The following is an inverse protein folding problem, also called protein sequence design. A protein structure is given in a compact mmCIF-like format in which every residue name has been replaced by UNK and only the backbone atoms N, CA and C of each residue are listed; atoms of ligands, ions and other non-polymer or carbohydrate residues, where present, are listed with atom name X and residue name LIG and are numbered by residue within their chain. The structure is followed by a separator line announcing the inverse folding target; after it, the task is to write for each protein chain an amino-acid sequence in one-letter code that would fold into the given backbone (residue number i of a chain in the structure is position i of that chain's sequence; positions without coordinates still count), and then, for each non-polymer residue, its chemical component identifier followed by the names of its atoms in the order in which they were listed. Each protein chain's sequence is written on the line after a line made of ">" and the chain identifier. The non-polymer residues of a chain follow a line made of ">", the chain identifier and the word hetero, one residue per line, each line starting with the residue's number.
data_IF_713200589188
#
_entry.id   IF_713200589188
#
_cell.length_a   1.000
_cell.length_b   1.000
_cell.length_c   1.000
_cell.angle_alpha   90.00
_cell.angle_beta   90.00
_cell.angle_gamma   90.00
#
_symmetry.space_group_name_H-M   'P 1'
#
loop_
_entity.id
_entity.type
_entity.pdbx_description
1 polymer ?
#
# COMPACT_ATOMS: atom_id res chain seq x y z
N UNK A 1 -10.43 -0.12 -20.64
CA UNK A 1 -11.38 0.87 -20.47
C UNK A 1 -11.88 0.12 -19.21
N UNK A 2 -10.67 0.41 -18.12
CA UNK A 2 -10.94 -0.39 -16.96
C UNK A 2 -11.85 0.13 -15.85
N UNK A 3 -13.08 -0.19 -15.24
CA UNK A 3 -13.60 0.40 -14.36
C UNK A 3 -13.23 -0.17 -13.21
N UNK A 4 -12.70 0.94 -12.49
CA UNK A 4 -12.49 0.97 -11.25
C UNK A 4 -13.87 0.24 -10.40
N UNK A 5 -14.05 -1.07 -10.10
CA UNK A 5 -15.31 -1.03 -9.07
C UNK A 5 -15.09 -0.92 -7.68
N UNK A 6 -15.03 0.49 -7.81
CA UNK A 6 -15.23 1.14 -6.02
C UNK A 6 -16.16 0.54 -5.73
N UNK A 7 -16.73 0.21 -4.37
CA UNK A 7 -18.24 -0.03 -3.88
C UNK A 7 -19.22 1.07 -4.45
N UNK A 8 -20.23 0.34 -4.74
CA UNK A 8 -21.58 1.21 -5.33
C UNK A 8 -21.95 2.23 -4.63
N UNK A 9 -21.15 3.72 -4.34
CA UNK A 9 -21.48 4.34 -3.42
C UNK A 9 -22.28 5.79 -3.90
N UNK A 10 -23.38 5.13 -5.02
CA UNK A 10 -23.96 6.06 -5.77
C UNK A 10 -25.39 6.22 -4.73
N UNK A 11 -25.53 7.06 -4.94
CA UNK A 11 -26.88 7.48 -3.84
C UNK A 11 -26.51 7.60 -2.25
N UNK A 12 -24.95 7.91 -2.17
CA UNK A 12 -24.86 8.03 -0.24
C UNK A 12 -25.10 9.22 -0.42
N UNK A 13 -25.81 9.45 0.74
CA UNK A 13 -26.31 10.37 1.75
C UNK A 13 -24.23 11.36 2.12
N UNK A 14 -24.70 12.40 1.62
CA UNK A 14 -23.74 14.00 2.11
C UNK A 14 -23.72 13.93 3.72
N UNK A 15 -24.43 13.20 4.34
CA UNK A 15 -24.63 13.36 5.93
C UNK A 15 -23.22 12.73 6.72
N UNK A 16 -22.81 12.96 7.20
CA UNK A 16 -20.57 13.14 7.75
C UNK A 16 -19.51 12.61 6.53
N UNK A 17 -20.25 13.27 5.68
CA UNK A 17 -18.79 14.09 4.98
C UNK A 17 -18.28 15.68 5.21
N UNK A 18 -17.13 15.51 4.68
CA UNK A 18 -16.61 16.59 5.10
C UNK A 18 -15.94 17.05 3.99
N UNK A 19 -16.47 18.68 3.45
CA UNK A 19 -16.13 19.41 2.69
C UNK A 19 -14.36 19.67 2.63
N UNK A 20 -13.57 19.66 1.14
CA UNK A 20 -12.34 19.53 1.18
C UNK A 20 -11.75 20.85 0.64
N UNK A 21 -12.78 21.37 -0.43
CA UNK A 21 -12.91 22.70 -1.56
C UNK A 21 -14.42 22.52 -2.75
N UNK A 22 -13.97 24.25 -3.11
CA UNK A 22 -15.16 24.13 -3.82
C UNK A 22 -14.07 24.58 -5.23
N UNK A 23 -14.66 24.41 -6.11
CA UNK A 23 -13.65 24.27 -7.37
C UNK A 23 -15.22 24.51 -8.60
N UNK A 24 -14.83 25.32 -9.39
CA UNK A 24 -14.89 25.84 -10.57
C UNK A 24 -14.62 25.66 -11.95
N UNK A 25 -14.97 25.36 -12.96
CA UNK A 25 -14.48 25.04 -14.24
C UNK A 25 -14.51 26.00 -15.23
N UNK A 26 -13.76 26.65 -16.12
CA UNK A 26 -13.91 27.37 -17.12
C UNK A 26 -15.40 27.45 -17.98
N UNK A 27 -16.20 26.60 -17.87
CA UNK A 27 -17.67 26.74 -17.91
C UNK A 27 -18.49 27.24 -17.36
N UNK A 28 -18.03 27.69 -16.00
CA UNK A 28 -18.50 28.42 -15.16
C UNK A 28 -19.57 26.99 -13.99
N UNK A 29 -19.70 25.84 -14.34
CA UNK A 29 -19.79 24.64 -13.50
C UNK A 29 -19.34 24.55 -12.16
N UNK A 30 -19.80 24.23 -10.91
CA UNK A 30 -19.03 24.37 -9.48
C UNK A 30 -18.92 23.05 -8.96
N UNK A 31 -18.22 22.52 -8.48
CA UNK A 31 -17.69 20.81 -8.09
C UNK A 31 -17.35 21.20 -6.67
N UNK A 32 -18.47 20.43 -5.74
CA UNK A 32 -17.28 20.19 -4.37
C UNK A 32 -16.53 19.03 -4.16
N UNK A 33 -15.44 19.18 -3.91
CA UNK A 33 -14.39 17.92 -3.75
C UNK A 33 -14.60 17.88 -1.81
N UNK A 34 -14.83 16.41 -1.79
CA UNK A 34 -15.54 16.02 -0.47
C UNK A 34 -14.94 14.84 0.24
N UNK A 35 -14.37 14.35 1.21
CA UNK A 35 -14.37 12.98 1.65
C UNK A 35 -15.00 12.72 2.64
N UNK A 36 -14.98 11.24 2.76
CA UNK A 36 -15.32 10.26 4.09
C UNK A 36 -14.49 9.57 4.51
N UNK A 37 -14.31 9.29 6.11
CA UNK A 37 -13.24 8.40 6.16
C UNK A 37 -13.97 6.74 6.34
N UNK A 38 -13.15 5.84 6.21
CA UNK A 38 -13.66 4.51 5.66
C UNK A 38 -12.83 3.75 6.56
N UNK A 39 -12.52 3.50 7.91
CA UNK A 39 -11.81 2.88 8.24
C UNK A 39 -10.68 2.61 7.82
N UNK A 40 -9.94 1.61 7.77
CA UNK A 40 -8.95 0.94 7.90
C UNK A 40 -8.08 1.30 6.72
N UNK A 41 -8.73 1.96 5.60
CA UNK A 41 -8.61 2.11 3.94
C UNK A 41 -8.08 3.41 3.54
N UNK A 42 -8.76 4.37 4.67
CA UNK A 42 -8.37 5.99 5.15
C UNK A 42 -9.91 6.62 4.42
N UNK A 43 -8.96 7.61 3.73
CA UNK A 43 -10.11 8.56 3.30
C UNK A 43 -10.37 8.28 1.63
N UNK A 44 -11.75 8.48 1.54
CA UNK A 44 -12.32 7.98 0.12
C UNK A 44 -12.82 9.63 -0.08
N UNK A 45 -12.16 10.37 -1.40
CA UNK A 45 -12.70 11.58 -1.70
C UNK A 45 -13.94 11.28 -2.71
N UNK A 46 -14.81 12.62 -2.73
CA UNK A 46 -15.71 12.28 -3.79
C UNK A 46 -15.80 14.00 -4.27
N UNK A 47 -16.32 13.33 -5.79
CA UNK A 47 -16.51 15.35 -6.55
C UNK A 47 -18.37 14.87 -6.94
N UNK A 48 -18.70 16.14 -6.34
CA UNK A 48 -20.01 16.42 -6.45
C UNK A 48 -20.49 18.02 -7.53
N UNK A 49 -21.65 17.81 -8.19
CA UNK A 49 -22.14 19.00 -8.52
C UNK A 49 -22.44 20.15 -7.46
N UNK A 50 -22.15 21.45 -7.76
CA UNK A 50 -22.79 22.78 -6.57
C UNK A 50 -23.71 23.44 -7.20
N UNK A 51 -25.14 23.42 -6.93
CA UNK A 51 -25.99 24.33 -7.63
C UNK A 51 -25.64 25.69 -6.18
N UNK A 52 -25.77 26.93 -6.59
CA UNK A 52 -25.70 28.15 -5.57
C UNK A 52 -27.39 28.46 -5.82
N UNK A 53 -27.67 28.78 -4.22
CA UNK A 53 -29.37 29.37 -4.23
C UNK A 53 -28.95 30.21 -3.00
N UNK A 54 -29.31 31.57 -3.82
CA UNK A 54 -29.17 32.59 -2.56
C UNK A 54 -27.57 33.15 -2.05
N UNK A 55 -26.92 32.83 -2.53
CA UNK A 55 -25.80 32.73 -2.21
C UNK A 55 -24.71 31.72 -1.47
N UNK A 56 -25.75 30.67 -1.16
CA UNK A 56 -25.56 29.04 -0.60
C UNK A 56 -25.15 27.88 -1.85
N UNK A 57 -24.21 27.23 -0.93
CA UNK A 57 -23.60 25.89 -1.82
C UNK A 57 -24.61 24.78 -1.47
N UNK A 58 -25.57 24.55 -2.81
CA UNK A 58 -26.05 22.85 -2.55
C UNK A 58 -25.44 22.25 -3.03
N UNK A 59 -25.06 20.86 -2.09
CA UNK A 59 -23.96 19.84 -3.05
C UNK A 59 -24.77 18.88 -3.50
N UNK A 60 -24.35 18.12 -4.21
CA UNK A 60 -24.89 16.92 -4.71
C UNK A 60 -26.37 17.32 -5.64
N UNK A 61 -26.63 16.10 -5.87
CA UNK A 61 -28.07 16.03 -6.13
C UNK A 61 -29.11 15.51 -5.30
N UNK A 62 -30.03 15.99 -4.63
CA UNK A 62 -30.90 15.71 -3.41
C UNK A 62 -30.15 15.52 -2.79
N UNK A 63 -28.72 16.34 -2.30
CA UNK A 63 -28.40 15.97 -0.80
C UNK A 63 -27.33 14.48 -1.17
N UNK A 64 -27.26 14.44 -1.92
CA UNK A 64 -26.69 12.63 -2.35
C UNK A 64 -25.17 12.87 -3.72
N UNK A 65 -24.23 11.90 -3.32
CA UNK A 65 -23.21 12.02 -4.22
C UNK A 65 -24.42 11.74 -5.88
N UNK A 66 -24.46 11.48 -7.03
CA UNK A 66 -24.64 11.54 -8.17
C UNK A 66 -24.10 10.12 -8.86
N UNK A 67 -24.46 8.87 -9.40
CA UNK A 67 -24.06 7.87 -9.62
C UNK A 67 -23.16 8.31 -11.44
N UNK A 68 -23.01 9.65 -11.78
CA UNK A 68 -22.39 9.95 -12.88
C UNK A 68 -22.53 11.35 -13.13
N UNK A 69 -20.92 12.01 -13.46
CA UNK A 69 -20.77 13.34 -13.62
C UNK A 69 -20.22 13.66 -15.02
N UNK A 70 -20.94 14.84 -15.81
CA UNK A 70 -20.46 15.38 -16.91
C UNK A 70 -19.65 16.11 -16.66
N UNK A 71 -18.16 15.34 -16.53
CA UNK A 71 -17.14 16.12 -16.99
C UNK A 71 -17.14 16.55 -18.08
N UNK A 72 -15.94 17.59 -18.42
CA UNK A 72 -15.15 17.73 -19.32
C UNK A 72 -14.28 16.60 -20.01
N UNK A 73 -14.04 16.39 -21.00
CA UNK A 73 -12.88 15.23 -21.58
C UNK A 73 -11.41 15.73 -21.50
N UNK A 74 -10.67 14.60 -20.29
CA UNK A 74 -9.47 14.49 -19.93
C UNK A 74 -8.79 14.67 -21.08
N UNK A 75 -8.06 15.65 -21.32
CA UNK A 75 -6.91 15.77 -22.29
C UNK A 75 -5.48 14.22 -21.96
N UNK A 76 -5.88 13.95 -21.34
CA UNK A 76 -4.66 12.37 -20.68
C UNK A 76 -5.27 11.97 -20.00
N UNK A 77 -5.16 10.20 -19.80
CA UNK A 77 -4.91 9.84 -18.71
C UNK A 77 -3.80 10.06 -16.91
N UNK A 78 -4.62 10.58 -15.78
CA UNK A 78 -4.17 10.55 -15.07
C UNK A 78 -3.48 9.10 -14.23
N UNK A 79 -2.46 9.02 -14.26
CA UNK A 79 -1.97 8.08 -13.38
C UNK A 79 -2.80 7.79 -12.06
N UNK A 80 -2.94 5.99 -12.27
CA UNK A 80 -4.13 5.75 -10.72
C UNK A 80 -3.19 5.84 -9.53
N UNK A 81 -3.78 6.02 -8.64
CA UNK A 81 -3.10 6.19 -7.01
C UNK A 81 -1.86 4.76 -6.80
N UNK A 82 -2.13 3.89 -7.42
CA UNK A 82 -1.71 2.32 -7.08
C UNK A 82 -1.13 1.90 -8.44
N UNK A 83 0.15 1.13 -8.54
CA UNK A 83 0.48 0.91 -9.65
C UNK A 83 1.24 0.00 -9.32
N UNK A 84 1.37 -1.33 -10.38
CA UNK A 84 2.36 -2.93 -10.18
C UNK A 84 3.21 -1.64 -10.93
N UNK A 85 4.61 -2.40 -10.43
CA UNK A 85 5.85 -1.91 -10.79
C UNK A 85 6.72 -3.07 -10.80
N UNK A 86 7.32 -3.32 -12.13
CA UNK A 86 8.43 -4.47 -12.30
C UNK A 86 9.62 -4.14 -11.82
N UNK A 87 10.65 -2.52 -11.96
CA UNK A 87 11.37 -2.03 -11.51
C UNK A 87 11.91 -1.61 -12.80
N UNK A 88 12.13 -2.17 -14.05
CA UNK A 88 12.65 -2.08 -15.12
C UNK A 88 12.24 -0.52 -14.98
N UNK A 89 13.38 0.26 -15.78
CA UNK A 89 13.15 2.11 -16.11
C UNK A 89 13.87 2.31 -17.43
N UNK A 90 13.55 3.15 -18.04
CA UNK A 90 13.90 3.67 -19.28
C UNK A 90 14.62 4.72 -18.87
N UNK A 91 15.79 5.22 -20.32
CA UNK A 91 16.78 6.51 -20.22
C UNK A 91 15.28 7.52 -19.82
N UNK A 92 15.51 8.24 -18.81
CA UNK A 92 14.71 9.70 -19.19
C UNK A 92 13.61 9.57 -18.10
N UNK A 93 13.14 8.20 -17.40
CA UNK A 93 12.30 8.45 -16.75
C UNK A 93 12.56 8.60 -15.65
N UNK A 94 11.43 8.95 -14.89
CA UNK A 94 11.93 8.97 -12.77
C UNK A 94 11.78 7.89 -12.45
N UNK A 95 13.20 7.69 -11.27
CA UNK A 95 13.65 6.60 -11.15
C UNK A 95 12.23 5.88 -9.99
N UNK A 96 11.56 6.63 -9.53
CA UNK A 96 10.24 6.33 -8.93
C UNK A 96 8.96 7.15 -9.63
N UNK A 97 7.75 6.09 -9.97
CA UNK A 97 6.67 6.54 -10.03
C UNK A 97 6.19 7.33 -9.20
N UNK A 98 5.25 8.42 -9.16
CA UNK A 98 4.75 9.37 -8.67
C UNK A 98 3.47 8.59 -7.40
N UNK A 99 3.07 7.34 -7.58
CA UNK A 99 2.71 6.11 -6.67
C UNK A 99 3.22 5.89 -5.65
N UNK A 100 4.57 5.87 -5.38
CA UNK A 100 5.34 5.27 -4.27
C UNK A 100 5.69 6.60 -3.53
N UNK A 101 5.64 6.39 -2.44
CA UNK A 101 6.37 7.36 -1.55
C UNK A 101 6.91 6.46 -0.33
N UNK A 102 8.25 7.21 0.11
CA UNK A 102 9.33 6.94 1.54
C UNK A 102 8.11 6.98 2.64
N UNK A 103 8.07 5.75 3.62
CA UNK A 103 7.70 6.57 4.99
C UNK A 103 8.57 7.41 5.39
N UNK A 104 9.82 7.27 5.68
CA UNK A 104 10.64 8.27 5.90
C UNK A 104 11.30 8.91 5.00
N UNK A 105 12.46 10.01 5.12
CA UNK A 105 13.39 10.95 4.24
C UNK A 105 13.80 9.59 4.07
N UNK A 106 14.55 9.09 2.47
CA UNK A 106 15.11 8.05 2.46
C UNK A 106 17.07 8.80 2.46
N UNK A 107 17.29 7.34 2.58
CA UNK A 107 18.89 7.66 2.33
C UNK A 107 19.49 6.84 0.47
N UNK A 108 19.46 8.12 0.13
CA UNK A 108 19.75 7.54 -1.67
C UNK A 108 20.79 6.54 -1.55
N UNK A 109 22.30 6.65 -0.95
CA UNK A 109 22.96 5.44 -0.58
C UNK A 109 22.54 3.98 -0.83
N UNK A 110 21.23 3.84 0.08
CA UNK A 110 20.98 2.51 0.20
C UNK A 110 19.68 1.94 -0.13
N UNK A 111 19.33 2.59 -1.65
CA UNK A 111 18.51 1.96 -2.40
C UNK A 111 19.09 2.08 -3.91
N UNK A 112 18.80 1.38 -4.78
CA UNK A 112 19.09 1.61 -6.23
C UNK A 112 18.00 1.14 -7.20
N UNK A 113 18.22 1.17 -8.24
CA UNK A 113 16.61 0.25 -9.23
C UNK A 113 18.16 0.15 -10.58
N UNK A 114 19.23 0.53 -10.43
CA UNK A 114 20.49 0.06 -11.33
C UNK A 114 21.63 -0.69 -10.57
N UNK A 115 21.58 -0.93 -9.53
CA UNK A 115 22.64 -1.41 -8.83
C UNK A 115 22.49 -3.43 -9.60
N UNK A 116 21.36 -3.51 -9.45
CA UNK A 116 20.91 -5.03 -10.26
C UNK A 116 19.08 -4.10 -11.31
N UNK A 117 19.78 -4.44 -12.77
CA UNK A 117 18.48 -3.74 -14.12
C UNK A 117 17.37 -4.81 -13.06
N UNK A 118 16.22 -3.96 -13.44
CA UNK A 118 14.88 -5.08 -13.54
C UNK A 118 14.13 -4.79 -11.95
N UNK A 119 15.42 -4.68 -10.72
CA UNK A 119 14.88 -4.76 -9.43
C UNK A 119 15.47 -3.93 -8.52
N UNK A 120 14.52 -3.33 -7.84
CA UNK A 120 14.53 -2.34 -6.70
C UNK A 120 15.00 -3.15 -5.40
N UNK A 121 16.86 -2.62 -5.05
CA UNK A 121 17.27 -3.06 -4.16
C UNK A 121 17.12 -2.34 -3.07
N UNK A 122 16.82 -2.62 -1.79
CA UNK A 122 17.31 -1.91 -0.37
C UNK A 122 18.28 -2.27 0.08
N UNK A 123 19.25 -1.73 0.64
CA UNK A 123 20.18 -1.79 1.41
C UNK A 123 20.09 -1.53 3.04
N UNK A 124 20.89 -2.53 3.81
CA UNK A 124 20.71 -1.95 5.52
C UNK A 124 21.22 -0.96 5.61
N UNK A 125 21.64 0.44 5.96
CA UNK A 125 22.69 1.63 6.20
C UNK A 125 22.57 1.69 7.86
N UNK A 126 22.05 0.87 9.04
CA UNK A 126 21.57 1.15 10.34
C UNK A 126 21.36 0.20 10.66
N UNK A 127 21.52 -0.43 11.91
CA UNK A 127 20.54 -0.96 13.05
C UNK A 127 19.57 -0.30 13.32
N UNK A 128 17.93 -0.68 13.14
CA UNK A 128 17.19 -0.15 13.21
C UNK A 128 16.30 -0.88 14.34
N UNK A 129 15.42 -0.01 14.88
CA UNK A 129 14.68 -0.66 16.30
C UNK A 129 13.80 -1.99 16.02
N UNK A 130 13.39 -1.42 14.66
CA UNK A 130 11.98 -2.34 14.02
C UNK A 130 11.66 -1.72 12.84
N UNK A 131 10.93 -2.08 12.34
CA UNK A 131 9.88 -2.10 10.82
C UNK A 131 9.24 -0.55 10.79
N UNK A 132 8.95 -0.26 12.12
CA UNK A 132 8.51 1.43 12.32
C UNK A 132 9.62 2.73 12.08
N UNK A 133 10.52 1.84 12.20
CA UNK A 133 11.68 2.65 12.25
C UNK A 133 13.15 2.69 11.24
N UNK A 134 12.45 1.47 10.19
CA UNK A 134 12.93 1.33 9.21
C UNK A 134 13.27 2.41 8.02
N UNK A 135 14.58 3.15 7.29
CA UNK A 135 14.53 4.45 7.04
C UNK A 135 13.59 4.56 5.44
N UNK A 136 14.48 3.50 4.59
CA UNK A 136 14.61 2.83 3.49
C UNK A 136 13.13 2.04 3.34
N UNK A 137 11.91 2.46 3.70
CA UNK A 137 10.57 1.90 3.46
C UNK A 137 9.81 2.81 2.35
N UNK A 138 9.87 1.92 1.44
CA UNK A 138 8.86 2.18 0.25
C UNK A 138 6.95 1.56 0.04
N UNK A 139 6.45 3.13 0.30
CA UNK A 139 4.97 2.27 0.57
C UNK A 139 4.25 3.03 -0.60
N UNK A 140 3.15 2.05 -1.12
CA UNK A 140 1.91 2.69 -2.37
C UNK A 140 0.87 2.35 -1.07
N UNK A 141 -0.43 2.92 -1.45
CA UNK A 141 -1.75 2.91 -0.96
C UNK A 141 -2.22 1.48 -1.34
N UNK A 142 -3.45 1.36 -0.16
CA UNK A 142 -3.93 0.07 -0.57
C UNK A 142 -5.62 1.04 -0.89
N UNK A 143 -6.47 -0.18 -1.54
CA UNK A 143 -7.46 0.67 -2.63
C UNK A 143 -8.78 -0.60 -2.05
N UNK A 144 -9.79 0.21 -1.68
CA UNK A 144 -11.05 -0.60 -1.38
C UNK A 144 -11.85 -0.86 -2.74
N UNK A 145 -12.94 -2.03 -3.05
CA UNK A 145 -13.16 -2.65 -1.36
C UNK A 145 -12.32 -3.78 -0.95
N UNK A 146 -11.33 -4.24 -2.08
CA UNK A 146 -10.46 -5.22 -1.82
C UNK A 146 -9.52 -4.85 -2.49
N UNK A 147 -8.32 -5.62 -2.03
CA UNK A 147 -7.21 -5.24 -2.81
C UNK A 147 -5.87 -6.61 -2.24
N UNK A 148 -5.30 -7.02 -3.29
CA UNK A 148 -3.54 -7.64 -3.06
C UNK A 148 -2.54 -6.87 -3.43
N UNK A 149 -1.47 -6.93 -2.29
CA UNK A 149 -0.01 -6.52 -3.22
C UNK A 149 0.65 -7.76 -3.07
N UNK A 150 1.48 -8.51 -3.76
CA UNK A 150 2.61 -9.38 -4.04
C UNK A 150 3.87 -8.92 -4.86
N UNK A 151 4.82 -9.40 -4.00
CA UNK A 151 6.49 -9.26 -3.91
C UNK A 151 7.03 -10.37 -4.44
N UNK A 152 8.46 -10.43 -5.10
CA UNK A 152 9.34 -11.38 -5.50
C UNK A 152 10.85 -10.84 -4.87
N UNK A 153 11.12 -11.61 -3.80
CA UNK A 153 12.08 -11.10 -2.98
C UNK A 153 13.28 -12.00 -2.61
N UNK A 154 14.34 -11.28 -3.43
CA UNK A 154 16.05 -12.27 -3.66
C UNK A 154 16.39 -11.87 -2.47
N UNK A 155 16.55 -12.84 -1.43
CA UNK A 155 17.40 -12.97 0.10
C UNK A 155 18.82 -12.97 -0.24
N UNK A 156 19.51 -13.26 -1.33
CA UNK A 156 20.92 -13.98 -1.19
C UNK A 156 21.55 -13.21 -0.39
N UNK A 157 21.22 -11.92 -0.23
CA UNK A 157 22.33 -11.34 0.33
C UNK A 157 21.83 -10.52 1.45
N UNK A 158 21.64 -10.93 2.22
CA UNK A 158 20.85 -10.78 3.65
C UNK A 158 22.05 -11.07 4.88
N UNK A 159 21.90 -10.35 5.56
CA UNK A 159 23.09 -10.53 6.47
C UNK A 159 22.14 -11.05 8.06
N UNK A 160 23.35 -11.66 9.39
CA UNK A 160 22.88 -11.99 10.00
C UNK A 160 21.83 -10.80 10.67
N UNK A 161 20.43 -11.48 11.36
CA UNK A 161 19.40 -10.03 11.99
C UNK A 161 18.85 -8.87 11.28
N UNK A 162 19.22 -9.15 9.25
CA UNK A 162 18.20 -8.69 8.61
C UNK A 162 17.17 -8.95 8.42
N UNK A 163 15.83 -8.04 8.34
CA UNK A 163 14.39 -8.52 8.08
C UNK A 163 14.21 -7.63 7.02
N UNK A 164 13.50 -8.68 6.26
CA UNK A 164 12.97 -8.22 4.51
C UNK A 164 11.72 -8.37 4.38
N UNK A 165 11.15 -7.57 3.73
CA UNK A 165 9.58 -8.11 3.20
C UNK A 165 8.35 -7.48 2.47
N UNK A 166 7.12 -7.53 2.85
CA UNK A 166 6.22 -6.69 2.74
C UNK A 166 5.26 -6.56 4.20
N UNK A 167 4.88 -5.43 4.10
CA UNK A 167 4.24 -4.89 5.05
C UNK A 167 2.64 -4.24 4.74
N UNK A 168 1.86 -4.31 5.94
CA UNK A 168 0.74 -3.42 6.16
C UNK A 168 1.03 -2.45 6.85
N UNK A 169 1.46 -1.06 6.21
CA UNK A 169 2.30 -0.02 7.00
C UNK A 169 0.91 0.46 7.76
N UNK A 170 1.11 0.88 9.38
CA UNK A 170 0.20 1.58 9.92
C UNK A 170 0.59 1.79 11.15
N UNK A 171 0.29 2.21 12.27
CA UNK A 171 1.12 2.08 13.63
C UNK A 171 1.12 0.70 14.43
N UNK A 172 -0.57 0.39 13.91
CA UNK A 172 -0.83 -1.52 14.27
C UNK A 172 -0.69 -2.14 12.71
N UNK A 173 0.58 -2.46 12.39
CA UNK A 173 0.97 -3.09 11.07
C UNK A 173 0.94 -4.56 11.44
N UNK A 174 0.83 -5.37 9.94
CA UNK A 174 1.33 -6.53 10.14
C UNK A 174 2.42 -6.72 8.58
N UNK A 175 3.35 -7.79 8.83
CA UNK A 175 4.29 -7.86 7.59
C UNK A 175 4.91 -9.26 7.68
N UNK A 176 4.44 -9.92 6.47
CA UNK A 176 5.10 -10.89 6.24
C UNK A 176 6.75 -11.31 5.68
N UNK A 177 8.02 -11.36 6.01
CA UNK A 177 9.04 -11.27 5.54
C UNK A 177 9.94 -12.55 5.53
N UNK A 178 11.55 -12.19 5.42
CA UNK A 178 12.38 -12.85 5.53
C UNK A 178 13.65 -12.37 6.50
N UNK A 179 13.24 -13.16 7.36
CA UNK A 179 13.82 -13.11 8.67
C UNK A 179 15.55 -14.09 8.16
N UNK A 180 17.20 -13.66 8.21
CA UNK A 180 18.03 -14.43 9.01
C UNK A 180 18.59 -14.15 10.43
N UNK A 181 18.66 -15.33 11.04
CA UNK A 181 19.02 -15.65 12.59
C UNK A 181 19.54 -16.44 12.53
N UNK A 182 20.89 -16.38 12.97
CA UNK A 182 22.05 -17.67 13.71
C UNK A 182 22.28 -18.60 12.50
N UNK A 183 22.26 -17.78 11.25
CA UNK A 183 23.48 -18.46 9.86
C UNK A 183 21.55 -18.78 9.13
N UNK A 184 20.03 -19.12 9.81
CA UNK A 184 19.41 -19.65 9.15
C UNK A 184 18.24 -18.68 8.64
N UNK A 185 17.95 -18.77 7.68
CA UNK A 185 16.63 -17.99 7.03
C UNK A 185 15.04 -18.49 7.40
N UNK A 186 14.13 -18.03 7.96
CA UNK A 186 12.62 -17.90 7.76
C UNK A 186 11.90 -16.87 7.03
N UNK A 187 10.97 -17.30 6.57
CA UNK A 187 9.75 -16.74 6.11
C UNK A 187 8.74 -16.48 7.76
N UNK A 188 8.78 -15.23 7.78
CA UNK A 188 7.53 -15.35 9.15
C UNK A 188 6.47 -14.05 8.94
N UNK A 189 5.78 -14.20 9.63
CA UNK A 189 4.44 -13.26 10.29
C UNK A 189 4.52 -12.57 11.29
N UNK A 190 4.53 -11.46 11.46
CA UNK A 190 4.22 -10.37 12.69
C UNK A 190 3.02 -9.38 12.61
N UNK A 191 2.51 -9.61 13.75
CA UNK A 191 1.19 -9.26 13.73
C UNK A 191 1.67 -8.21 15.14
N UNK A 192 1.38 -6.97 14.78
CA UNK A 192 1.74 -5.37 15.86
C UNK A 192 0.39 -4.72 16.08
N UNK A 193 -1.12 -5.77 15.80
CA UNK A 193 -2.01 -5.06 15.77
C UNK A 193 -2.57 -4.36 17.25
N UNK A 194 -2.01 -5.43 18.70
CA UNK A 194 -2.13 -4.65 19.55
C UNK A 194 -1.09 -3.60 20.13
N UNK A 195 -0.46 -2.86 19.47
CA UNK A 195 0.37 -1.82 19.24
C UNK A 195 1.89 -2.46 19.86
N UNK A 196 1.88 -3.80 19.86
CA UNK A 196 3.40 -4.52 20.30
C UNK A 196 3.58 -5.94 19.16
N UNK A 197 4.83 -5.73 18.75
CA UNK A 197 4.70 -6.89 17.49
C UNK A 197 5.18 -8.03 18.40
N UNK A 198 4.45 -9.05 17.47
CA UNK A 198 4.33 -10.84 18.10
C UNK A 198 4.60 -11.02 16.83
N UNK A 199 5.66 -12.18 16.83
CA UNK A 199 5.99 -13.25 15.88
C UNK A 199 4.77 -14.14 15.86
N UNK A 200 4.27 -14.44 15.05
CA UNK A 200 3.03 -15.55 15.17
C UNK A 200 3.11 -16.90 14.60
N UNK A 201 4.03 -16.85 13.25
CA UNK A 201 4.65 -17.80 12.62
C UNK A 201 5.65 -17.65 12.33
N UNK A 202 6.45 -18.92 12.27
CA UNK A 202 8.00 -18.99 11.40
C UNK A 202 8.07 -20.08 10.63
N UNK A 203 8.18 -19.89 9.22
CA UNK A 203 8.86 -21.62 8.49
C UNK A 203 10.15 -21.34 7.80
N UNK A 204 10.96 -22.40 8.32
CA UNK A 204 12.17 -22.06 7.27
C UNK A 204 12.40 -22.00 5.76
N UNK A 205 13.22 -21.59 5.43
CA UNK A 205 13.69 -20.51 3.87
C UNK A 205 15.01 -21.13 3.81
N UNK A 206 15.07 -22.52 2.44
CA UNK A 206 16.25 -22.87 2.04
C UNK A 206 16.13 -22.50 1.04
N UNK A 207 15.71 -21.72 -0.10
CA UNK A 207 15.99 -21.18 -1.00
C UNK A 207 15.92 -19.27 -1.05
N UNK A 208 16.84 -18.83 -2.21
CA UNK A 208 17.01 -17.49 -2.22
C UNK A 208 15.99 -16.57 -2.67
N UNK A 209 15.13 -17.17 -3.23
CA UNK A 209 13.57 -16.18 -4.21
C UNK A 209 12.71 -16.96 -3.27
N UNK A 210 12.14 -15.78 -2.44
CA UNK A 210 10.59 -16.00 -1.83
C UNK A 210 9.33 -15.00 -2.51
N UNK A 211 8.07 -15.15 -2.64
CA UNK A 211 6.96 -14.84 -3.16
C UNK A 211 6.48 -14.38 -1.90
N UNK A 212 5.89 -13.07 -1.63
CA UNK A 212 5.53 -12.91 -0.62
C UNK A 212 3.94 -12.21 -1.08
N UNK A 213 2.40 -12.12 -0.10
CA UNK A 213 1.85 -11.48 -0.41
C UNK A 213 0.77 -10.96 0.68
N UNK A 214 0.05 -10.25 0.35
CA UNK A 214 -1.06 -9.28 1.38
C UNK A 214 -2.48 -9.02 0.87
N UNK A 215 -3.57 -9.57 1.49
CA UNK A 215 -4.58 -9.65 1.12
C UNK A 215 -5.21 -8.75 1.78
N UNK A 216 -5.88 -7.28 1.28
CA UNK A 216 -6.94 -6.93 2.14
C UNK A 216 -8.33 -6.37 1.80
N UNK A 217 -8.95 -6.33 3.11
CA UNK A 217 -10.71 -6.67 2.81
C UNK A 217 -11.28 -5.59 3.68
N UNK A 218 -11.72 -4.49 3.14
CA UNK A 218 -12.23 -3.03 3.24
C UNK A 218 -13.63 -3.15 2.90
N UNK A 219 -13.94 -4.29 2.62
CA UNK A 219 -15.79 -4.24 2.45
C UNK A 219 -16.45 -4.18 3.48
N UNK A 220 -17.83 -3.35 3.33
CA UNK A 220 -18.31 -3.08 4.27
C UNK A 220 -17.41 -2.81 5.79
N UNK A 221 -16.48 -2.26 5.71
CA UNK A 221 -15.60 -2.04 7.00
C UNK A 221 -14.91 -2.85 7.93
N UNK A 222 -15.12 -4.43 7.03
CA UNK A 222 -14.26 -5.51 7.42
C UNK A 222 -12.79 -5.14 7.88
N UNK A 223 -11.97 -4.52 7.78
CA UNK A 223 -10.98 -4.16 7.90
C UNK A 223 -10.20 -5.07 8.59
N UNK A 224 -9.70 -5.64 7.73
CA UNK A 224 -9.19 -7.50 8.11
C UNK A 224 -7.79 -7.60 6.39
N UNK A 225 -6.82 -8.35 7.13
CA UNK A 225 -5.85 -8.38 6.25
C UNK A 225 -5.45 -10.15 6.78
N UNK A 226 -4.59 -10.31 5.07
CA UNK A 226 -4.20 -12.00 5.04
C UNK A 226 -2.93 -11.97 5.11
N UNK A 227 -2.19 -12.93 5.30
CA UNK A 227 -0.45 -12.44 4.53
C UNK A 227 -0.52 -13.97 4.37
N UNK A 228 0.49 -14.38 3.06
CA UNK A 228 0.77 -15.48 2.71
C UNK A 228 2.10 -15.73 1.80
N UNK A 229 2.74 -17.32 1.85
CA UNK A 229 4.28 -17.00 1.04
C UNK A 229 4.03 -17.55 -0.41
N UNK A 230 4.99 -17.99 -1.20
CA UNK A 230 5.23 -19.12 -1.92
C UNK A 230 6.50 -19.21 -2.39
N UNK A 231 6.81 -20.73 -2.61
CA UNK A 231 7.84 -20.78 -3.07
C UNK A 231 8.24 -21.01 -4.59
N UNK A 232 7.28 -20.86 -5.08
CA UNK A 232 7.31 -20.94 -6.24
C UNK A 232 6.48 -19.81 -7.35
N UNK A 233 5.59 -18.90 -6.29
CA UNK A 233 5.32 -18.07 -6.85
C UNK A 233 3.93 -18.16 -7.81
N UNK A 234 3.04 -19.72 -7.43
CA UNK A 234 1.79 -20.27 -7.40
C UNK A 234 1.43 -21.17 -6.78
N UNK A 235 2.00 -21.41 -5.71
CA UNK A 235 1.17 -22.26 -4.89
C UNK A 235 1.59 -21.54 -3.97
N UNK A 236 0.07 -20.93 -2.95
CA UNK A 236 0.31 -19.85 -1.78
C UNK A 236 0.17 -20.98 -0.41
N UNK A 237 0.88 -20.64 0.70
CA UNK A 237 0.55 -20.96 1.53
C UNK A 237 0.28 -19.70 2.47
N UNK A 238 -1.03 -19.73 3.41
CA UNK A 238 -1.19 -19.11 4.17
C UNK A 238 -0.19 -18.70 5.39
N UNK A 239 0.33 -17.83 6.04
CA UNK A 239 0.88 -17.74 6.93
C UNK A 239 0.45 -16.89 8.34
N UNK A 240 0.25 -17.30 9.62
CA UNK A 240 0.65 -16.21 10.63
C UNK A 240 -1.25 -15.81 10.69
N UNK A 241 -1.55 -15.19 11.48
CA UNK A 241 -3.11 -14.81 11.68
C UNK A 241 -4.19 -13.72 10.73
N UNK A 242 -5.26 -13.71 10.82
CA UNK A 242 -5.54 -12.28 10.50
C UNK A 242 -5.17 -10.60 10.98
N UNK A 243 -4.42 -10.21 10.44
CA UNK A 243 -4.62 -8.52 11.01
C UNK A 243 -6.37 -7.77 10.75
N UNK A 244 -6.24 -7.70 11.98
CA UNK A 244 -7.32 -6.82 12.28
C UNK A 244 -6.99 -5.25 12.18
N UNK A 245 -7.46 -4.69 10.90
CA UNK A 245 -6.90 -3.06 10.71
C UNK A 245 -7.67 -2.03 11.24
N UNK A 246 -7.23 -1.01 11.60
CA UNK A 246 -7.72 0.13 12.46
C UNK A 246 -7.15 1.13 11.97
N UNK A 247 -7.95 2.25 11.27
CA UNK A 247 -7.36 3.64 11.29
C UNK A 247 -6.92 4.31 12.79
N UNK A 248 -5.37 4.87 12.71
CA UNK A 248 -4.77 5.54 14.20
C UNK A 248 -4.22 6.66 13.61
N UNK A 249 -4.49 7.61 15.30
CA UNK A 249 -3.65 8.53 15.04
C UNK A 249 -2.88 8.50 15.89
N UNK A 250 -1.55 8.88 15.47
CA UNK A 250 -1.03 10.18 14.80
C UNK A 250 -0.62 9.54 13.38
N UNK A 251 -1.10 8.47 12.92
CA UNK A 251 -0.72 8.11 11.26
C UNK A 251 -1.44 8.76 10.60
N UNK A 252 -2.48 9.27 10.42
CA UNK A 252 -3.07 9.98 9.81
C UNK A 252 -3.52 9.69 8.27
N UNK A 253 -3.33 8.34 8.23
CA UNK A 253 -3.46 7.64 7.31
C UNK A 253 -4.19 6.34 6.74
N UNK A 254 -4.76 5.69 5.69
CA UNK A 254 -4.99 4.45 5.58
C UNK A 254 -3.68 3.80 5.26
N UNK A 255 -3.72 2.35 5.46
CA UNK A 255 -2.79 1.05 5.53
C UNK A 255 -1.94 1.34 4.14
N UNK A 256 -1.06 0.87 4.39
CA UNK A 256 -0.37 1.35 3.31
C UNK A 256 0.49 -0.16 2.90
N UNK A 257 0.67 -0.66 1.53
CA UNK A 257 1.70 -1.61 1.12
C UNK A 257 3.01 -0.95 1.38
N UNK A 258 3.78 -1.71 1.91
CA UNK A 258 5.45 -1.31 2.18
C UNK A 258 6.54 -2.60 1.51
N UNK A 259 7.57 -1.73 1.20
CA UNK A 259 8.63 -2.69 0.69
C UNK A 259 9.73 -2.54 1.62
N UNK A 260 10.14 -3.56 2.33
CA UNK A 260 10.84 -3.06 3.56
C UNK A 260 12.30 -3.88 3.62
N UNK A 261 13.48 -3.27 4.27
CA UNK A 261 14.48 -4.04 4.61
C UNK A 261 15.26 -3.40 5.67
N UNK A 262 15.45 -3.82 7.14
CA UNK A 262 16.04 -3.01 8.14
C UNK A 262 17.33 -4.74 8.54
N UNK A 263 17.96 -3.87 9.40
CA UNK A 263 19.14 -4.69 10.20
C UNK A 263 18.61 -4.87 11.92
N UNK A 264 18.47 -5.64 12.52
CA UNK A 264 18.59 -5.60 13.62
C UNK A 264 19.88 -6.05 14.68
N UNK A 265 21.00 -6.52 13.94
CA UNK A 265 22.31 -6.65 14.64
C UNK A 265 24.11 -5.99 13.65
N UNK A 266 23.81 -5.46 12.71
CA UNK A 266 24.83 -5.09 11.74
C UNK A 266 24.37 -4.78 10.39
N UNK A 267 24.15 -3.38 9.42
CA UNK A 267 23.93 -3.36 8.78
C UNK A 267 25.04 -3.66 7.17
N UNK A 268 24.37 -3.40 6.19
CA UNK A 268 25.17 -3.81 5.27
C UNK A 268 24.71 -5.04 4.20
N UNK A 269 23.82 -5.43 5.08
CA UNK A 269 23.07 -6.88 3.70
C UNK A 269 21.74 -5.72 3.19
N UNK A 270 21.12 -6.85 1.86
CA UNK A 270 20.81 -6.31 1.29
C UNK A 270 19.57 -7.30 0.70
N UNK A 271 18.46 -6.89 0.09
CA UNK A 271 17.90 -7.25 -0.80
C UNK A 271 17.26 -7.15 -1.78
N UNK A 272 16.80 -7.77 -2.92
CA UNK A 272 16.69 -7.27 -4.25
C UNK A 272 14.88 -7.73 -4.62
N UNK A 273 14.00 -6.41 -4.97
CA UNK A 273 12.50 -6.59 -5.15
C UNK A 273 12.83 -6.82 -6.82
N UNK A 274 11.82 -8.10 -7.39
CA UNK A 274 11.71 -8.40 -8.54
C UNK A 274 10.79 -7.69 -9.27
N UNK A 275 9.68 -7.65 -8.30
CA UNK A 275 8.20 -6.99 -8.40
C UNK A 275 7.66 -6.37 -7.77
N UNK A 276 6.58 -5.37 -8.04
CA UNK A 276 5.54 -5.03 -6.50
C UNK A 276 4.27 -5.09 -7.75
N UNK A 277 3.51 -5.89 -7.20
CA UNK A 277 2.24 -6.76 -8.03
C UNK A 277 0.80 -6.04 -7.16
N UNK A 278 0.10 -5.48 -7.66
CA UNK A 278 -1.49 -4.88 -7.02
C UNK A 278 -2.42 -5.30 -7.85
N UNK A 279 -3.48 -5.69 -7.09
CA UNK A 279 -4.71 -6.48 -7.51
C UNK A 279 -5.83 -5.70 -6.99
N UNK A 280 -7.17 -5.36 -7.27
CA UNK A 280 -7.96 -5.25 -6.54
C UNK A 280 -9.13 -6.14 -6.42
N UNK A 281 -8.74 -7.27 -6.22
CA UNK A 281 -9.21 -8.48 -5.91
C UNK A 281 -8.24 -9.71 -4.78
N UNK A 282 -8.70 -9.89 -3.91
CA UNK A 282 -8.04 -10.83 -2.58
C UNK A 282 -8.65 -12.38 -3.71
N UNK A 283 -7.92 -13.02 -2.61
CA UNK A 283 -7.99 -14.73 -2.57
C UNK A 283 -7.31 -15.45 -4.34
N UNK A 284 -6.45 -16.33 -4.04
CA UNK A 284 -5.96 -17.08 -4.64
C UNK A 284 -6.86 -17.49 -5.99
N UNK A 285 -5.90 -16.86 -7.34
CA UNK A 285 -6.63 -17.26 -8.79
C UNK A 285 -7.02 -19.02 -8.34
N UNK A 286 -7.97 -19.23 -8.57
CA UNK A 286 -8.07 -20.89 -8.88
C UNK A 286 -7.54 -21.38 -10.10
#
# INVERSE_FOLDING_TARGET
>A
MQKSRMTNLTGLSLRGVLLAGLIDTPSGDWYAYLFRDYGAVGRIPYLVPVKWEDGWPLLGVDGKVPDALNLPASKGLIPGIVASDEFERKPGEPPLPLVWQWNHNPDNRFWSLTARPGFLRLTTGRVDAGFLSARNTLTQRTIGPECSGTIALDVTNMKDGDFAGLALLQKNYGLVGVKTDDGASFVLMVNAQSGSPIEVERVPLDQKTVFLRADCNFKDMADKARFFYSRDGRAWTAIGSELKMRYTIPHFMGYRFALFNYAAKSPGGFVDFDFFRVSDRIGLDK
#
